data_IF_241184722010
#
_entry.id   IF_241184722010
#
_cell.length_a   1.000
_cell.length_b   1.000
_cell.length_c   1.000
_cell.angle_alpha   90.00
_cell.angle_beta   90.00
_cell.angle_gamma   90.00
#
_symmetry.space_group_name_H-M   'P 1'
#
loop_
_entity.id
_entity.type
_entity.pdbx_description
1 polymer ?
#
# COMPACT_ATOMS: atom_id res chain seq x y z
N UNK A 1 -43.99 31.49 -16.84
CA UNK A 1 -43.02 29.92 -16.66
C UNK A 1 -41.34 30.49 -16.42
N UNK A 2 -41.24 30.74 -14.99
CA UNK A 2 -39.77 30.64 -14.86
C UNK A 2 -39.04 29.15 -15.41
N UNK A 3 -37.93 29.76 -15.78
CA UNK A 3 -37.22 28.07 -16.34
C UNK A 3 -36.56 27.38 -15.38
N UNK A 4 -36.28 26.34 -15.40
CA UNK A 4 -36.29 25.20 -14.50
C UNK A 4 -35.04 24.83 -14.60
N UNK A 5 -34.40 25.42 -13.23
CA UNK A 5 -32.24 25.44 -12.64
C UNK A 5 -32.28 24.32 -13.68
N UNK A 6 -31.87 23.80 -14.72
CA UNK A 6 -30.90 22.96 -15.01
C UNK A 6 -29.16 23.29 -14.97
N UNK A 7 -29.25 23.19 -13.27
CA UNK A 7 -28.08 23.55 -12.96
C UNK A 7 -27.42 22.96 -11.96
N UNK A 8 -25.88 21.88 -12.41
CA UNK A 8 -24.91 21.84 -11.76
C UNK A 8 -24.49 23.47 -11.56
N UNK A 9 -24.11 23.49 -10.33
CA UNK A 9 -23.90 24.85 -9.75
C UNK A 9 -22.61 25.26 -10.52
N UNK A 10 -22.59 26.72 -10.84
CA UNK A 10 -21.72 26.78 -11.75
C UNK A 10 -20.59 27.08 -10.96
N UNK A 11 -20.16 26.69 -9.34
CA UNK A 11 -19.19 26.62 -8.41
C UNK A 11 -18.91 25.12 -8.90
N UNK A 12 -19.97 24.11 -8.57
CA UNK A 12 -19.13 22.66 -8.69
C UNK A 12 -18.16 22.60 -10.52
N UNK A 13 -18.94 23.57 -11.41
CA UNK A 13 -18.64 23.36 -12.95
C UNK A 13 -17.05 23.79 -12.82
N UNK A 14 -16.85 25.25 -11.74
CA UNK A 14 -15.65 25.66 -12.22
C UNK A 14 -14.76 25.03 -11.68
N UNK A 15 -15.30 24.23 -10.24
CA UNK A 15 -14.20 23.74 -9.29
C UNK A 15 -13.74 22.37 -10.02
N UNK A 16 -14.48 21.68 -11.16
CA UNK A 16 -14.20 20.38 -11.93
C UNK A 16 -13.22 20.78 -12.94
N UNK A 17 -13.33 22.52 -13.82
CA UNK A 17 -12.65 22.60 -14.41
C UNK A 17 -10.77 23.22 -14.13
N UNK A 18 -11.00 23.23 -12.85
CA UNK A 18 -9.75 23.76 -11.90
C UNK A 18 -9.10 22.20 -12.15
N UNK A 19 -9.74 21.12 -11.33
CA UNK A 19 -9.25 20.21 -11.00
C UNK A 19 -8.38 19.45 -12.24
N UNK A 20 -9.22 19.74 -13.45
CA UNK A 20 -9.22 18.70 -14.83
C UNK A 20 -7.59 19.66 -15.55
N UNK A 21 -7.62 21.08 -15.32
CA UNK A 21 -6.69 21.87 -15.17
C UNK A 21 -5.28 21.50 -14.92
N UNK A 22 -5.40 21.29 -13.46
CA UNK A 22 -4.28 20.79 -12.18
C UNK A 22 -3.90 19.65 -12.73
N UNK A 23 -4.84 18.87 -12.98
CA UNK A 23 -4.29 16.88 -13.26
C UNK A 23 -3.71 17.33 -14.38
N UNK A 24 -4.37 18.17 -15.70
CA UNK A 24 -3.23 18.25 -16.24
C UNK A 24 -2.01 18.40 -16.68
N UNK A 25 -1.97 19.54 -16.36
CA UNK A 25 -0.19 20.29 -16.05
C UNK A 25 0.86 19.08 -15.13
N UNK A 26 -0.14 18.57 -14.36
CA UNK A 26 0.71 17.79 -13.13
C UNK A 26 1.21 16.37 -14.27
N UNK A 27 0.36 15.83 -15.00
CA UNK A 27 0.46 14.59 -16.11
C UNK A 27 1.40 15.01 -16.54
N UNK A 28 1.17 16.16 -17.81
CA UNK A 28 1.84 16.59 -19.21
C UNK A 28 2.98 17.12 -18.93
N UNK A 29 3.59 18.15 -17.89
CA UNK A 29 4.54 18.87 -17.17
C UNK A 29 5.55 18.08 -16.39
N UNK A 30 4.67 18.33 -15.20
CA UNK A 30 5.83 18.08 -13.95
C UNK A 30 6.01 16.72 -13.96
N UNK A 31 5.36 15.68 -13.99
CA UNK A 31 5.75 14.56 -14.00
C UNK A 31 6.65 14.12 -14.50
N UNK A 32 7.03 14.43 -16.02
CA UNK A 32 8.00 14.17 -16.79
C UNK A 32 9.12 14.88 -16.79
N UNK A 33 8.81 15.98 -16.29
CA UNK A 33 10.31 16.95 -15.57
C UNK A 33 10.88 16.34 -14.39
N UNK A 34 10.08 15.63 -13.40
CA UNK A 34 10.94 15.28 -12.45
C UNK A 34 11.53 13.82 -12.97
N UNK A 35 11.01 13.39 -13.89
CA UNK A 35 11.63 12.20 -14.13
C UNK A 35 13.15 12.76 -14.54
N UNK A 36 12.48 13.39 -15.65
CA UNK A 36 13.63 13.93 -16.68
C UNK A 36 15.01 14.51 -15.68
N UNK A 37 14.84 14.99 -14.60
CA UNK A 37 15.43 15.75 -13.22
C UNK A 37 16.78 14.40 -13.25
N UNK A 38 18.08 14.49 -13.48
CA UNK A 38 19.18 14.22 -13.47
C UNK A 38 20.32 15.24 -12.97
N UNK A 39 19.49 15.91 -12.09
CA UNK A 39 20.37 17.09 -11.22
C UNK A 39 20.57 16.63 -9.95
N UNK A 40 21.11 18.45 -9.17
CA UNK A 40 21.43 17.58 -7.80
C UNK A 40 20.61 17.58 -7.16
N UNK A 41 20.74 16.87 -5.79
CA UNK A 41 19.51 16.24 -4.92
C UNK A 41 18.63 17.34 -4.45
N UNK A 42 19.07 18.20 -4.48
CA UNK A 42 18.89 19.81 -3.66
C UNK A 42 17.43 20.27 -4.23
N UNK A 43 17.66 20.21 -5.90
CA UNK A 43 16.82 20.45 -7.02
C UNK A 43 15.94 19.55 -7.01
N UNK A 44 16.15 18.25 -7.18
CA UNK A 44 14.94 17.18 -6.82
C UNK A 44 14.40 17.27 -6.12
N UNK A 45 14.90 17.53 -4.88
CA UNK A 45 13.86 17.52 -3.35
C UNK A 45 13.00 18.48 -3.47
N UNK A 46 13.10 20.07 -4.27
CA UNK A 46 12.36 20.92 -4.58
C UNK A 46 10.85 20.88 -5.41
N UNK A 47 11.79 19.95 -6.65
CA UNK A 47 10.16 19.57 -7.26
C UNK A 47 9.59 18.24 -6.98
N UNK A 48 10.35 17.57 -5.88
CA UNK A 48 8.95 16.55 -5.18
C UNK A 48 8.17 16.81 -4.42
N UNK A 49 9.09 18.15 -3.34
CA UNK A 49 7.76 18.65 -2.62
C UNK A 49 6.81 20.04 -3.44
N UNK A 50 7.07 20.31 -4.61
CA UNK A 50 6.20 21.16 -5.11
C UNK A 50 5.27 20.10 -5.65
N UNK A 51 5.68 18.92 -6.50
CA UNK A 51 4.73 17.76 -7.22
C UNK A 51 4.04 17.34 -6.09
N UNK A 52 4.22 16.87 -4.76
CA UNK A 52 3.66 16.85 -3.61
C UNK A 52 2.36 17.71 -2.84
N UNK A 53 2.94 19.11 -3.14
CA UNK A 53 1.88 20.42 -2.82
C UNK A 53 1.35 19.78 -3.81
N UNK A 54 0.93 19.83 -5.04
CA UNK A 54 -0.24 20.12 -5.94
C UNK A 54 -1.31 18.68 -5.89
N UNK A 55 -0.51 17.45 -5.61
CA UNK A 55 -1.22 16.38 -5.52
C UNK A 55 -1.91 17.05 -4.11
N UNK A 56 -1.60 17.32 -3.06
CA UNK A 56 -2.33 17.27 -2.21
C UNK A 56 -3.10 18.39 -2.03
N UNK A 57 -3.30 19.17 -2.59
CA UNK A 57 -4.18 20.44 -3.51
C UNK A 57 -4.92 19.91 -4.67
N UNK A 58 -5.09 18.76 -5.21
CA UNK A 58 -5.69 18.22 -5.80
C UNK A 58 -6.82 17.60 -5.39
N UNK A 59 -6.00 16.53 -4.10
CA UNK A 59 -6.69 15.93 -3.20
C UNK A 59 -8.48 16.80 -2.37
N UNK A 60 -7.53 17.97 -1.62
CA UNK A 60 -8.66 18.96 -1.46
C UNK A 60 -9.70 19.45 -2.34
N UNK A 61 -9.49 19.78 -3.85
CA UNK A 61 -10.31 20.24 -4.61
C UNK A 61 -11.14 19.20 -4.36
N UNK A 62 -10.72 17.94 -4.87
CA UNK A 62 -11.77 16.88 -4.91
C UNK A 62 -12.74 16.36 -3.93
N UNK A 63 -12.02 16.67 -2.31
CA UNK A 63 -13.05 16.11 -1.46
C UNK A 63 -13.80 17.66 -0.82
N UNK A 64 -13.48 18.66 -1.58
CA UNK A 64 -13.93 20.04 -1.74
C UNK A 64 -15.41 19.37 -3.07
N UNK A 65 -15.15 19.30 -3.85
CA UNK A 65 -16.14 18.80 -4.92
C UNK A 65 -17.19 17.58 -4.71
N UNK A 66 -16.99 16.64 -3.28
CA UNK A 66 -17.38 15.88 -3.05
C UNK A 66 -18.49 16.39 -1.82
N UNK A 67 -18.38 16.90 -0.98
CA UNK A 67 -19.23 18.12 0.03
C UNK A 67 -20.13 18.74 -1.04
N UNK A 68 -19.38 19.15 -2.12
CA UNK A 68 -20.83 20.04 -2.62
C UNK A 68 -21.85 18.73 -3.39
N UNK A 69 -21.42 17.84 -3.82
CA UNK A 69 -21.89 16.72 -4.29
C UNK A 69 -23.04 15.86 -3.30
N UNK A 70 -22.80 16.17 -1.95
CA UNK A 70 -23.83 16.03 -1.00
C UNK A 70 -24.46 16.57 -0.77
N UNK A 71 -24.27 18.20 -0.92
CA UNK A 71 -25.17 19.39 -0.38
C UNK A 71 -26.41 19.76 -1.78
N UNK A 72 -26.48 19.25 -2.83
CA UNK A 72 -27.14 18.73 -3.62
C UNK A 72 -28.65 18.22 -3.76
N UNK A 73 -29.90 19.06 -3.89
CA UNK A 73 -30.92 18.40 -3.50
C UNK A 73 -31.44 17.52 -4.97
N UNK A 74 -31.00 17.64 -6.10
CA UNK A 74 -31.14 16.79 -6.89
C UNK A 74 -30.76 15.73 -7.57
N UNK A 75 -31.43 13.92 -6.89
CA UNK A 75 -31.16 12.84 -7.52
C UNK A 75 -29.90 12.44 -8.58
N UNK A 76 -30.72 13.30 -9.93
CA UNK A 76 -29.95 13.44 -11.14
C UNK A 76 -28.45 13.97 -11.12
N UNK A 77 -28.36 15.16 -10.83
CA UNK A 77 -27.28 15.86 -10.78
C UNK A 77 -26.28 15.23 -9.70
N UNK A 78 -26.40 15.20 -8.45
CA UNK A 78 -25.90 14.32 -7.00
C UNK A 78 -25.30 12.84 -7.82
N UNK A 79 -26.15 12.42 -8.97
CA UNK A 79 -25.07 10.90 -9.21
C UNK A 79 -24.37 11.30 -10.46
N UNK A 80 -24.43 12.27 -10.98
CA UNK A 80 -23.57 12.70 -12.26
C UNK A 80 -22.18 13.02 -11.87
N UNK A 81 -22.44 14.04 -10.56
CA UNK A 81 -21.32 14.37 -10.03
C UNK A 81 -20.64 13.38 -9.34
N UNK A 82 -21.18 12.84 -8.68
CA UNK A 82 -20.67 11.40 -8.04
C UNK A 82 -19.54 10.88 -9.06
N UNK A 83 -20.30 10.49 -10.12
CA UNK A 83 -19.46 10.01 -11.38
C UNK A 83 -18.10 10.69 -11.50
N UNK A 84 -18.79 11.89 -11.55
CA UNK A 84 -17.02 12.52 -12.11
C UNK A 84 -16.06 12.79 -10.91
N UNK A 85 -16.65 12.62 -9.52
CA UNK A 85 -15.53 13.23 -8.55
C UNK A 85 -15.05 11.27 -8.54
N UNK A 86 -15.69 9.95 -8.67
CA UNK A 86 -14.96 8.88 -8.58
C UNK A 86 -14.07 8.60 -9.52
N UNK A 87 -14.06 9.47 -10.57
CA UNK A 87 -13.16 9.12 -11.82
C UNK A 87 -11.82 10.28 -11.68
N UNK A 88 -12.03 10.94 -10.92
CA UNK A 88 -10.64 12.14 -10.29
C UNK A 88 -10.06 11.48 -8.80
N UNK A 89 -11.13 10.67 -8.56
CA UNK A 89 -10.44 9.58 -7.41
C UNK A 89 -9.24 8.89 -7.83
N UNK A 90 -10.09 8.00 -8.68
CA UNK A 90 -9.04 7.18 -9.60
C UNK A 90 -7.98 7.63 -10.04
N UNK A 91 -7.83 8.84 -10.82
CA UNK A 91 -7.21 9.57 -11.78
C UNK A 91 -5.93 10.30 -10.31
N UNK A 92 -6.43 10.71 -9.51
CA UNK A 92 -5.49 11.07 -8.49
C UNK A 92 -4.90 9.90 -7.65
N UNK A 93 -5.28 8.34 -7.45
CA UNK A 93 -4.68 7.20 -7.27
C UNK A 93 -3.63 7.06 -8.20
N UNK A 94 -4.13 7.30 -9.56
CA UNK A 94 -3.05 6.58 -10.60
C UNK A 94 -1.75 8.05 -10.53
N UNK A 95 -1.85 9.34 -10.15
CA UNK A 95 -1.05 10.55 -10.42
C UNK A 95 0.08 10.26 -9.03
N UNK A 96 -0.05 9.73 -7.97
CA UNK A 96 0.02 9.49 -6.53
C UNK A 96 1.23 7.64 -7.04
N UNK A 97 0.90 7.15 -7.61
CA UNK A 97 1.88 5.97 -8.01
C UNK A 97 2.60 6.67 -9.14
N UNK A 98 2.02 7.91 -10.40
CA UNK A 98 3.11 7.76 -11.23
C UNK A 98 4.20 8.47 -10.77
N UNK A 99 3.77 10.04 -9.63
CA UNK A 99 4.85 10.49 -8.76
C UNK A 99 5.88 9.80 -7.89
N UNK A 100 5.26 8.61 -7.61
CA UNK A 100 6.39 7.76 -6.64
C UNK A 100 7.33 7.44 -7.55
N UNK A 101 7.27 6.48 -8.55
CA UNK A 101 7.46 5.90 -9.69
C UNK A 101 8.57 7.25 -10.52
N UNK A 102 8.55 8.01 -10.81
CA UNK A 102 9.36 9.27 -10.89
C UNK A 102 9.89 9.49 -9.84
N UNK A 103 10.06 9.32 -9.11
CA UNK A 103 10.73 10.01 -7.60
C UNK A 103 11.66 8.68 -7.80
N UNK A 104 11.48 7.79 -8.05
CA UNK A 104 12.04 6.88 -7.75
C UNK A 104 13.26 6.56 -8.63
N UNK A 105 12.35 7.03 -10.23
CA UNK A 105 12.99 6.79 -11.11
C UNK A 105 14.17 8.07 -11.36
N UNK A 106 13.88 8.80 -10.69
CA UNK A 106 14.83 10.10 -10.54
C UNK A 106 16.12 9.93 -9.51
N UNK A 107 15.27 9.43 -8.46
CA UNK A 107 16.93 8.79 -8.05
C UNK A 107 17.79 8.20 -8.19
N UNK A 108 17.12 7.12 -8.97
CA UNK A 108 18.23 5.96 -9.08
C UNK A 108 19.08 6.54 -10.77
N UNK A 109 18.46 7.55 -11.23
CA UNK A 109 19.25 7.96 -12.29
C UNK A 109 20.64 9.26 -11.37
N UNK A 110 20.21 9.57 -10.81
CA UNK A 110 21.40 10.63 -9.99
C UNK A 110 22.24 9.71 -8.86
N UNK A 111 21.87 8.80 -8.73
CA UNK A 111 22.57 7.56 -7.68
C UNK A 111 23.48 7.35 -8.54
N UNK A 112 22.99 6.59 -9.58
CA UNK A 112 23.79 5.69 -10.98
C UNK A 112 24.98 6.42 -11.50
N UNK A 113 24.40 7.98 -11.51
CA UNK A 113 25.92 9.28 -11.67
C UNK A 113 26.73 9.69 -11.23
N UNK A 114 26.16 9.66 -10.01
CA UNK A 114 27.03 9.76 -8.89
C UNK A 114 27.97 8.71 -8.56
N UNK A 115 27.62 7.82 -9.00
CA UNK A 115 28.77 6.10 -8.93
C UNK A 115 29.71 6.60 -9.97
N UNK A 116 28.93 6.42 -10.93
CA UNK A 116 29.88 7.25 -12.31
C UNK A 116 31.24 8.13 -12.26
N UNK A 117 30.61 9.24 -11.34
CA UNK A 117 31.48 10.21 -11.80
C UNK A 117 32.74 10.34 -10.30
N UNK A 118 32.51 9.23 -9.32
CA UNK A 118 33.31 8.61 -8.27
C UNK A 118 34.23 8.02 -8.95
N UNK A 119 34.03 6.61 -9.99
CA UNK A 119 35.18 5.62 -10.25
C UNK A 119 35.56 6.55 -11.44
N UNK A 120 35.06 7.69 -11.99
CA UNK A 120 36.16 8.75 -12.37
C UNK A 120 37.44 9.35 -11.81
N UNK A 121 36.89 9.83 -10.84
CA UNK A 121 37.51 10.48 -9.74
C UNK A 121 38.51 9.43 -8.85
N UNK A 122 38.03 8.78 -8.70
CA UNK A 122 39.28 7.16 -8.04
C UNK A 122 40.16 7.10 -9.55
N UNK A 123 40.11 7.07 -11.10
CA UNK A 123 41.00 6.72 -11.42
C UNK A 123 42.03 7.85 -11.89
N UNK A 124 41.47 9.16 -11.47
CA UNK A 124 42.55 9.95 -11.95
C UNK A 124 43.58 10.27 -10.71
N UNK A 125 43.96 10.37 -9.53
CA UNK A 125 44.70 10.04 -8.80
C UNK A 125 45.81 8.99 -9.19
N UNK A 126 45.97 8.08 -9.46
CA UNK A 126 46.51 6.94 -9.35
C UNK A 126 48.00 7.12 -10.54
N UNK A 127 47.43 8.39 -11.29
CA UNK A 127 48.60 8.48 -12.50
C UNK A 127 49.81 9.70 -11.69
N UNK A 128 49.13 10.77 -11.00
CA UNK A 128 50.07 12.20 -10.46
C UNK A 128 50.89 11.51 -9.47
N UNK A 129 51.66 10.82 -8.86
CA UNK A 129 51.71 10.41 -7.93
C UNK A 129 53.71 10.01 -7.89
N UNK A 130 53.52 9.65 -9.45
CA UNK A 130 55.05 9.44 -10.11
C UNK A 130 56.29 9.90 -9.89
N UNK A 131 56.41 11.42 -9.98
CA UNK A 131 57.03 12.19 -10.52
C UNK A 131 57.61 13.67 -10.30
N UNK A 132 57.94 13.24 -8.99
CA UNK A 132 58.92 13.90 -7.71
C UNK A 132 59.45 13.76 -7.15
N UNK A 133 60.87 13.23 -7.16
CA UNK A 133 61.81 12.83 -6.38
C UNK A 133 63.03 12.52 -6.57
N UNK A 134 63.48 13.68 -7.01
CA UNK A 134 65.04 13.37 -6.60
C UNK A 134 65.90 14.85 -6.63
N UNK A 135 66.81 15.15 -5.65
CA UNK A 135 67.95 16.07 -6.02
C UNK A 135 68.21 16.84 -4.07
N UNK A 136 69.21 16.43 -3.87
CA UNK A 136 70.48 16.95 -3.40
C UNK A 136 70.87 16.50 -2.11
N UNK A 137 72.18 15.56 -2.30
CA UNK A 137 73.27 14.98 -1.06
C UNK A 137 74.40 15.78 -0.73
N UNK A 138 74.36 16.97 -0.69
CA UNK A 138 75.25 17.77 -0.33
C UNK A 138 74.93 19.03 0.70
N UNK A 139 74.80 18.19 1.74
CA UNK A 139 74.76 19.64 2.94
C UNK A 139 75.17 18.53 4.35
N UNK A 140 76.42 18.72 5.16
CA UNK A 140 76.60 17.96 6.33
C UNK A 140 77.34 18.84 7.21
N UNK A 141 77.98 20.06 6.99
CA UNK A 141 78.28 21.11 8.25
C UNK A 141 77.15 22.38 8.22
N UNK A 142 76.63 22.91 6.72
CA UNK A 142 75.29 23.33 6.78
C UNK A 142 74.21 22.51 7.55
N UNK A 143 74.67 21.20 7.59
CA UNK A 143 73.04 20.22 8.19
C UNK A 143 73.13 20.01 9.44
N UNK A 144 74.18 20.90 10.27
CA UNK A 144 74.12 21.09 11.51
C UNK A 144 73.29 22.54 12.34
N UNK A 145 73.55 23.16 11.32
CA UNK A 145 73.00 24.48 11.24
C UNK A 145 71.54 24.34 10.44
N UNK A 146 71.27 24.12 9.67
CA UNK A 146 70.30 23.52 8.89
C UNK A 146 69.61 23.07 9.67
N UNK A 147 69.73 21.75 11.23
CA UNK A 147 69.35 21.03 11.33
C UNK A 147 68.25 21.74 12.67
N UNK A 148 69.14 22.60 13.21
CA UNK A 148 68.88 23.36 13.82
C UNK A 148 67.57 24.59 13.51
N UNK A 149 67.92 24.63 12.28
CA UNK A 149 66.97 25.88 11.94
C UNK A 149 65.69 25.13 11.50
N UNK A 150 66.09 23.71 10.53
CA UNK A 150 64.82 22.94 10.34
C UNK A 150 63.82 22.14 11.49
N UNK A 151 64.67 22.02 12.98
CA UNK A 151 63.63 21.76 14.15
C UNK A 151 62.92 22.74 14.44
N UNK A 152 63.71 24.03 14.42
CA UNK A 152 62.84 25.42 14.45
C UNK A 152 61.74 25.47 13.72
N UNK A 153 61.99 25.52 12.26
CA UNK A 153 61.10 25.57 11.41
C UNK A 153 59.98 24.41 11.40
N UNK A 154 60.30 23.31 11.87
CA UNK A 154 59.54 22.47 11.91
C UNK A 154 58.42 22.54 13.02
N UNK A 155 59.30 22.84 14.67
CA UNK A 155 58.52 23.59 15.64
C UNK A 155 57.45 24.41 14.68
N UNK A 156 57.85 25.11 14.35
CA UNK A 156 56.89 26.65 14.26
C UNK A 156 55.74 26.20 13.20
N UNK A 157 56.39 25.19 11.89
CA UNK A 157 55.27 24.37 11.13
C UNK A 157 54.21 23.39 11.61
N UNK A 158 54.70 22.88 12.86
CA UNK A 158 53.52 22.36 14.05
C UNK A 158 53.37 23.19 14.43
N UNK A 159 53.09 23.99 15.03
CA UNK A 159 52.45 24.90 15.87
C UNK A 159 51.54 25.67 15.24
N UNK A 160 52.05 25.90 13.92
CA UNK A 160 51.01 26.37 12.52
C UNK A 160 49.66 25.26 11.96
N UNK A 161 50.45 23.89 12.08
CA UNK A 161 49.83 22.66 11.95
C UNK A 161 48.75 22.19 12.62
N UNK A 162 49.35 22.60 14.21
CA UNK A 162 48.38 22.35 15.72
C UNK A 162 47.07 23.26 15.63
N UNK A 163 47.45 24.52 15.39
CA UNK A 163 46.31 25.69 15.48
C UNK A 163 45.57 25.37 14.26
N UNK A 164 46.06 25.24 12.99
CA UNK A 164 45.11 24.46 11.50
C UNK A 164 44.12 22.96 12.06
N UNK A 165 44.68 22.43 12.87
CA UNK A 165 44.36 20.83 13.44
C UNK A 165 42.93 21.81 14.39
N UNK A 166 43.49 22.49 15.49
CA UNK A 166 42.42 23.13 16.33
C UNK A 166 41.25 23.79 15.61
N UNK A 167 41.68 24.35 14.92
CA UNK A 167 40.63 25.09 13.90
C UNK A 167 39.32 24.38 13.18
N UNK A 168 40.21 23.17 12.70
CA UNK A 168 39.44 22.20 11.66
C UNK A 168 38.59 21.07 13.06
N UNK A 169 39.05 20.88 13.95
CA UNK A 169 38.77 20.43 15.12
C UNK A 169 37.13 20.94 16.13
N UNK A 170 37.52 22.24 15.86
CA UNK A 170 36.36 23.29 16.21
C UNK A 170 34.88 22.72 15.16
N UNK A 171 35.76 23.24 13.96
CA UNK A 171 34.82 23.44 13.06
C UNK A 171 34.33 21.51 12.62
N UNK A 172 35.30 21.08 13.17
CA UNK A 172 34.18 19.20 13.07
C UNK A 172 33.67 19.23 14.09
N UNK A 173 33.96 19.68 15.07
CA UNK A 173 33.08 19.80 16.50
C UNK A 173 31.39 20.25 16.25
N UNK A 174 31.84 21.24 15.54
CA UNK A 174 30.39 22.34 15.22
C UNK A 174 29.40 21.11 13.77
N UNK A 175 30.29 21.08 12.91
CA UNK A 175 29.68 19.61 11.82
C UNK A 175 29.06 18.42 12.93
N UNK A 176 29.88 18.17 13.52
CA UNK A 176 28.93 17.21 14.42
C UNK A 176 28.14 17.04 14.83
N UNK A 177 28.04 18.54 15.52
CA UNK A 177 26.52 19.12 16.51
C UNK A 177 25.69 19.25 15.71
N UNK A 178 25.97 19.76 14.62
CA UNK A 178 24.96 20.16 13.74
C UNK A 178 24.03 18.92 13.11
N UNK A 179 25.28 18.06 12.91
CA UNK A 179 24.70 16.52 12.13
C UNK A 179 23.90 15.81 13.14
N UNK A 180 24.41 15.35 14.41
CA UNK A 180 23.52 15.07 15.54
C UNK A 180 22.25 16.13 15.63
N UNK A 181 22.21 17.14 15.37
CA UNK A 181 21.03 18.09 15.38
C UNK A 181 20.11 17.39 13.87
N UNK A 182 20.49 17.33 13.11
CA UNK A 182 20.03 17.04 11.58
C UNK A 182 19.41 15.19 11.98
N UNK A 183 20.01 14.74 12.61
CA UNK A 183 19.54 13.07 12.83
C UNK A 183 18.31 12.92 13.74
N UNK A 184 18.58 14.37 14.58
CA UNK A 184 17.53 14.15 15.65
C UNK A 184 15.91 14.37 15.10
N UNK A 185 16.25 15.66 14.23
CA UNK A 185 15.20 16.18 13.46
C UNK A 185 14.81 15.14 12.30
N UNK A 186 15.37 14.44 11.61
CA UNK A 186 15.25 13.07 10.92
C UNK A 186 14.69 11.93 11.74
N UNK A 187 15.14 11.81 12.66
CA UNK A 187 14.29 10.85 13.63
C UNK A 187 12.61 11.58 14.36
N UNK A 188 12.57 12.41 14.66
CA UNK A 188 11.21 13.19 14.90
C UNK A 188 10.32 12.74 13.36
N UNK A 189 10.84 13.53 12.07
CA UNK A 189 9.90 13.13 11.07
C UNK A 189 9.83 11.64 10.54
N UNK A 190 11.03 10.65 11.13
CA UNK A 190 10.51 9.58 10.87
C UNK A 190 9.00 8.99 11.68
N UNK A 191 9.21 9.72 13.27
CA UNK A 191 8.41 9.07 14.16
C UNK A 191 6.72 9.53 13.37
N UNK A 192 6.66 10.64 12.99
CA UNK A 192 5.51 10.99 12.42
C UNK A 192 5.00 10.48 10.98
N UNK A 193 6.20 10.09 10.30
CA UNK A 193 5.65 9.39 9.23
C UNK A 193 5.04 8.00 9.59
N UNK A 194 5.92 7.13 10.91
CA UNK A 194 5.27 6.60 11.27
C UNK A 194 3.98 6.19 11.93
N UNK A 195 3.60 7.24 12.55
CA UNK A 195 2.09 7.98 13.28
C UNK A 195 1.47 7.57 12.12
N UNK A 196 1.65 8.57 10.94
CA UNK A 196 0.93 8.65 9.90
C UNK A 196 0.22 7.44 9.39
N UNK A 197 1.23 6.53 9.01
CA UNK A 197 0.89 5.54 8.51
C UNK A 197 0.05 4.52 8.74
N UNK A 198 0.35 4.70 10.66
CA UNK A 198 -0.30 3.58 11.64
C UNK A 198 -1.69 4.05 11.37
N UNK A 199 -2.00 5.40 11.40
CA UNK A 199 -3.09 5.97 11.49
C UNK A 199 -3.87 5.33 10.23
N UNK A 200 -3.04 5.84 8.71
CA UNK A 200 -3.86 4.97 7.88
C UNK A 200 -3.93 3.61 7.36
N UNK A 201 -3.36 2.92 8.36
CA UNK A 201 -3.57 1.42 8.06
C UNK A 201 -4.68 1.28 9.08
N UNK A 202 -5.20 1.75 10.14
CA UNK A 202 -5.81 1.44 11.10
C UNK A 202 -7.51 2.20 10.31
N UNK A 203 -7.50 3.09 9.47
CA UNK A 203 -8.39 3.70 8.50
C UNK A 203 -8.89 2.93 7.71
N UNK A 204 -7.76 2.34 6.72
CA UNK A 204 -7.86 1.45 5.99
C UNK A 204 -8.69 -0.29 6.07
N UNK A 205 -8.20 -0.29 7.80
CA UNK A 205 -8.55 -1.87 8.75
C UNK A 205 -10.12 -1.04 8.85
N UNK A 206 -10.37 -0.28 9.22
CA UNK A 206 -11.93 -0.24 9.86
C UNK A 206 -13.04 0.51 8.70
N UNK A 207 -12.20 0.96 7.26
CA UNK A 207 -13.15 0.63 6.20
C UNK A 207 -13.31 -0.68 5.79
N UNK A 208 -12.34 -1.46 5.61
CA UNK A 208 -12.06 -3.22 5.11
C UNK A 208 -13.16 -3.83 6.22
N UNK A 209 -13.17 -3.83 7.39
CA UNK A 209 -14.52 -4.18 8.04
C UNK A 209 -15.68 -3.60 8.23
N UNK A 210 -16.04 -2.14 7.90
CA UNK A 210 -17.33 -1.60 7.61
C UNK A 210 -17.80 -2.44 6.18
N UNK A 211 -17.09 -2.68 4.87
CA UNK A 211 -17.25 -3.15 3.84
C UNK A 211 -17.57 -4.39 4.05
N UNK A 212 -17.03 -5.37 4.69
CA UNK A 212 -17.46 -6.40 5.13
C UNK A 212 -18.57 -6.97 6.32
N UNK A 213 -18.62 -6.38 6.90
CA UNK A 213 -19.95 -5.83 7.90
C UNK A 213 -21.25 -5.52 6.77
N UNK A 214 -21.04 -4.85 6.16
CA UNK A 214 -22.37 -4.52 4.57
C UNK A 214 -22.02 -5.72 3.96
N UNK A 215 -21.41 -6.29 3.91
CA UNK A 215 -21.88 -7.00 2.59
C UNK A 215 -21.93 -8.42 3.50
N UNK A 216 -21.88 -8.74 4.79
CA UNK A 216 -22.71 -9.77 5.35
C UNK A 216 -24.29 -8.90 5.95
N UNK A 217 -24.38 -8.18 6.18
CA UNK A 217 -25.68 -7.62 6.10
C UNK A 217 -26.73 -8.18 4.95
N UNK A 218 -25.79 -7.28 3.85
CA UNK A 218 -26.63 -7.47 2.09
C UNK A 218 -26.69 -8.96 2.57
N UNK A 219 -26.15 -10.27 2.54
CA UNK A 219 -25.87 -12.01 2.41
C UNK A 219 -26.88 -11.94 3.46
N UNK A 220 -27.43 -11.68 4.70
CA UNK A 220 -27.95 -12.19 5.68
C UNK A 220 -29.43 -11.67 5.42
N UNK A 221 -29.52 -10.59 5.06
CA UNK A 221 -30.98 -9.89 4.45
C UNK A 221 -31.37 -10.91 3.39
N UNK A 222 -30.62 -11.02 2.41
CA UNK A 222 -31.13 -12.31 0.97
C UNK A 222 -31.60 -13.14 1.25
N UNK A 223 -30.76 -13.87 2.84
CA UNK A 223 -30.97 -15.55 3.04
C UNK A 223 -32.41 -15.11 3.47
N UNK A 224 -32.41 -14.53 4.53
CA UNK A 224 -33.85 -14.29 5.52
C UNK A 224 -34.69 -14.20 4.48
N UNK A 225 -34.85 -13.10 3.12
CA UNK A 225 -35.75 -12.87 2.51
C UNK A 225 -36.04 -14.50 2.06
N UNK A 226 -34.77 -15.12 1.13
CA UNK A 226 -35.30 -16.43 0.84
C UNK A 226 -35.78 -17.31 1.36
N UNK A 227 -35.59 -17.09 3.02
CA UNK A 227 -35.91 -18.34 4.03
C UNK A 227 -37.55 -17.81 4.18
N UNK A 228 -37.62 -16.82 4.28
CA UNK A 228 -39.45 -16.09 4.28
C UNK A 228 -40.37 -16.47 2.74
N UNK A 229 -39.73 -16.20 1.56
CA UNK A 229 -40.00 -16.69 0.55
C UNK A 229 -40.23 -17.84 0.44
N UNK A 230 -39.33 -18.91 0.45
CA UNK A 230 -39.24 -20.18 0.80
C UNK A 230 -40.16 -21.04 1.57
N UNK A 231 -40.30 -20.37 2.93
CA UNK A 231 -41.71 -20.76 4.03
C UNK A 231 -42.91 -20.10 3.91
N UNK A 232 -42.88 -19.40 2.80
CA UNK A 232 -44.59 -18.70 2.11
C UNK A 232 -44.92 -19.75 1.16
N UNK A 233 -43.90 -20.09 0.17
CA UNK A 233 -44.02 -21.20 -0.71
C UNK A 233 -44.55 -22.51 -0.16
N UNK A 234 -43.48 -22.83 0.62
CA UNK A 234 -43.69 -24.05 1.49
C UNK A 234 -45.27 -24.26 2.33
N UNK A 235 -45.78 -23.31 2.78
CA UNK A 235 -47.33 -22.99 3.66
C UNK A 235 -48.15 -23.16 2.46
N UNK A 236 -48.12 -22.09 1.47
CA UNK A 236 -48.58 -22.04 0.24
C UNK A 236 -49.57 -23.13 -0.86
N UNK A 237 -48.16 -23.79 -1.17
CA UNK A 237 -48.06 -24.84 -2.22
C UNK A 237 -48.58 -26.41 -1.41
N UNK A 238 -47.81 -26.53 0.14
CA UNK A 238 -48.71 -27.31 0.98
C UNK A 238 -50.06 -27.27 1.30
N UNK A 239 -50.80 -26.23 1.30
CA UNK A 239 -52.18 -25.60 1.40
C UNK A 239 -52.52 -25.78 0.72
N UNK A 240 -52.40 -25.48 -0.35
CA UNK A 240 -53.15 -25.54 -2.04
C UNK A 240 -52.91 -26.90 -2.70
N UNK A 241 -51.78 -27.23 -2.02
CA UNK A 241 -50.94 -28.51 -3.06
C UNK A 241 -51.72 -29.84 -2.76
N UNK A 242 -52.46 -29.74 -0.98
CA UNK A 242 -52.97 -30.82 0.02
C UNK A 242 -54.37 -30.56 -0.57
N UNK A 243 -55.13 -29.27 -0.59
CA UNK A 243 -56.45 -29.37 -0.89
C UNK A 243 -56.77 -29.72 -2.37
N UNK A 244 -55.50 -29.70 -3.25
CA UNK A 244 -56.13 -30.04 -4.74
C UNK A 244 -55.76 -31.45 -4.49
N UNK A 245 -54.78 -31.73 -4.01
CA UNK A 245 -54.66 -33.39 -3.83
C UNK A 245 -55.63 -34.14 -3.17
N UNK A 246 -56.47 -33.34 -1.89
CA UNK A 246 -57.39 -34.00 -1.35
C UNK A 246 -58.66 -34.03 -2.19
N UNK A 247 -58.79 -32.81 -3.07
CA UNK A 247 -60.03 -32.61 -3.93
C UNK A 247 -59.81 -33.56 -5.14
N UNK A 248 -58.46 -34.12 -5.84
CA UNK A 248 -58.34 -34.86 -6.70
C UNK A 248 -58.76 -36.39 -5.99
N UNK A 249 -57.77 -36.73 -4.85
CA UNK A 249 -58.66 -37.91 -4.32
C UNK A 249 -60.01 -37.87 -3.91
N UNK A 250 -60.83 -37.12 -3.42
CA UNK A 250 -62.09 -36.90 -3.53
C UNK A 250 -62.68 -36.75 -4.31
N UNK A 251 -62.55 -37.08 -5.44
CA UNK A 251 -63.14 -37.10 -6.93
C UNK A 251 -62.62 -37.91 -7.89
N UNK A 252 -61.46 -39.28 -7.47
CA UNK A 252 -61.30 -40.32 -8.36
C UNK A 252 -62.47 -41.48 -7.72
N UNK A 253 -63.39 -41.69 -8.55
CA UNK A 253 -64.41 -42.68 -8.03
C UNK A 253 -63.53 -44.11 -7.64
N UNK A 254 -63.31 -44.30 -6.35
CA UNK A 254 -62.52 -45.65 -5.91
C UNK A 254 -62.90 -47.54 -6.59
N UNK A 255 -62.37 -47.15 -7.91
CA UNK A 255 -62.08 -48.49 -8.59
C UNK A 255 -60.77 -49.16 -8.93
N UNK A 256 -60.27 -50.03 -8.28
CA UNK A 256 -59.02 -50.78 -8.75
C UNK A 256 -58.18 -50.80 -7.85
N UNK A 257 -57.85 -51.26 -6.77
CA UNK A 257 -56.65 -51.64 -6.15
C UNK A 257 -56.00 -52.77 -7.05
N UNK A 258 -54.42 -52.41 -7.81
CA UNK A 258 -53.49 -52.75 -7.60
C UNK A 258 -52.38 -52.41 -8.76
N UNK A 259 -52.84 -50.81 -9.06
CA UNK A 259 -51.52 -50.22 -9.82
C UNK A 259 -50.03 -49.53 -8.50
N UNK A 260 -50.87 -49.72 -7.37
CA UNK A 260 -50.12 -48.70 -6.44
C UNK A 260 -48.73 -49.50 -5.82
N UNK A 261 -48.88 -50.94 -6.22
CA UNK A 261 -47.45 -51.88 -5.82
C UNK A 261 -46.49 -51.61 -7.17
N UNK A 262 -46.62 -50.81 -8.34
CA UNK A 262 -45.50 -51.47 -9.22
C UNK A 262 -45.23 -49.87 -9.24
N UNK A 263 -45.71 -48.28 -8.42
CA UNK A 263 -44.82 -47.66 -9.05
C UNK A 263 -44.20 -47.12 -7.86
N UNK A 264 -44.37 -48.03 -6.58
CA UNK A 264 -43.63 -47.60 -5.03
C UNK A 264 -41.94 -48.88 -5.58
N UNK A 265 -42.31 -49.60 -6.49
CA UNK A 265 -41.46 -50.51 -6.47
C UNK A 265 -40.21 -49.63 -7.72
N UNK A 266 -40.70 -48.77 -8.54
CA UNK A 266 -39.99 -48.36 -9.60
C UNK A 266 -39.30 -46.85 -8.63
N UNK A 267 -39.76 -46.33 -7.79
CA UNK A 267 -39.29 -45.08 -6.83
C UNK A 267 -37.84 -45.36 -5.98
N UNK A 268 -37.85 -46.87 -5.47
CA UNK A 268 -37.00 -47.12 -5.05
C UNK A 268 -35.39 -47.72 -5.92
N UNK A 269 -35.29 -48.27 -7.40
CA UNK A 269 -34.49 -48.18 -8.03
C UNK A 269 -33.93 -47.16 -8.62
N UNK A 270 -34.79 -45.91 -8.58
CA UNK A 270 -34.07 -44.92 -8.84
C UNK A 270 -32.99 -44.00 -7.64
N UNK A 271 -33.83 -44.51 -6.93
CA UNK A 271 -32.93 -43.55 -5.56
C UNK A 271 -32.21 -44.54 -5.48
N UNK A 272 -31.07 -45.56 -5.63
CA UNK A 272 -30.29 -46.76 -5.36
C UNK A 272 -29.47 -46.38 -6.02
N UNK A 273 -29.98 -46.15 -7.80
CA UNK A 273 -28.97 -45.89 -8.87
C UNK A 273 -28.51 -44.15 -8.68
N UNK A 274 -28.86 -42.94 -8.03
CA UNK A 274 -28.19 -41.75 -8.02
C UNK A 274 -27.91 -41.63 -6.35
N UNK A 275 -27.94 -42.72 -5.83
CA UNK A 275 -27.06 -43.03 -4.91
C UNK A 275 -25.70 -43.16 -5.60
N UNK A 276 -25.53 -44.17 -6.02
CA UNK A 276 -24.06 -44.59 -6.99
C UNK A 276 -23.74 -44.02 -7.86
N UNK A 277 -24.21 -42.69 -8.23
CA UNK A 277 -23.87 -41.80 -9.31
C UNK A 277 -22.54 -40.95 -8.98
N UNK A 278 -23.54 -40.57 -6.99
CA UNK A 278 -22.84 -39.26 -6.73
C UNK A 278 -21.39 -39.64 -6.03
N UNK A 279 -20.87 -41.14 -6.39
CA UNK A 279 -19.35 -41.79 -5.65
C UNK A 279 -19.08 -41.64 -6.92
N UNK A 280 -19.08 -41.50 -7.76
CA UNK A 280 -17.82 -41.31 -9.02
C UNK A 280 -17.23 -40.13 -9.62
N UNK A 281 -17.97 -38.84 -9.37
CA UNK A 281 -17.70 -37.64 -10.09
C UNK A 281 -16.98 -36.74 -8.80
N UNK A 282 -16.47 -37.00 -7.92
CA UNK A 282 -15.83 -36.02 -7.24
C UNK A 282 -14.14 -37.43 -6.51
N UNK A 283 -13.72 -37.88 -7.71
CA UNK A 283 -12.14 -37.68 -7.54
C UNK A 283 -11.95 -36.02 -8.23
N UNK A 284 -10.83 -35.39 -7.76
CA UNK A 284 -10.55 -34.60 -8.80
C UNK A 284 -10.42 -32.94 -7.64
N UNK A 285 -9.14 -32.99 -7.13
CA UNK A 285 -8.37 -31.72 -6.19
C UNK A 285 -9.10 -30.79 -5.67
N UNK A 286 -8.98 -30.86 -4.70
CA UNK A 286 -8.44 -29.66 -4.10
C UNK A 286 -8.87 -28.35 -2.95
N UNK A 287 -8.66 -28.93 -1.44
CA UNK A 287 -9.00 -27.99 0.02
C UNK A 287 -8.26 -26.75 -0.52
N UNK A 288 -8.49 -25.82 0.87
CA UNK A 288 -9.30 -26.18 1.99
C UNK A 288 -10.99 -25.06 2.58
N UNK A 289 -10.81 -25.96 3.65
CA UNK A 289 -11.92 -24.67 4.05
C UNK A 289 -11.99 -25.55 5.63
N UNK A 290 -11.38 -24.34 6.69
CA UNK A 290 -11.37 -24.35 7.98
C UNK A 290 -12.46 -24.66 8.92
N UNK A 291 -12.42 -25.48 9.79
CA UNK A 291 -13.87 -25.35 11.02
C UNK A 291 -12.93 -25.69 12.31
N UNK A 292 -12.86 -24.20 13.01
CA UNK A 292 -12.35 -24.15 14.26
C UNK A 292 -13.87 -24.98 15.17
N UNK A 293 -13.17 -25.85 15.90
CA UNK A 293 -14.11 -26.23 17.30
C UNK A 293 -14.01 -25.63 18.33
N UNK A 294 -14.58 -25.28 19.55
CA UNK A 294 -14.32 -24.47 20.52
C UNK A 294 -14.10 -25.68 21.37
N UNK A 295 -12.89 -24.91 22.20
CA UNK A 295 -12.68 -25.24 23.41
C UNK A 295 -13.41 -26.59 24.30
N UNK A 296 -12.29 -27.05 25.23
CA UNK A 296 -12.43 -27.69 26.35
C UNK A 296 -11.22 -27.56 27.50
N UNK A 297 -11.13 -27.85 28.63
CA UNK A 297 -10.18 -27.15 29.58
C UNK A 297 -9.66 -27.96 30.25
N UNK A 298 -8.32 -27.04 31.12
CA UNK A 298 -7.63 -27.72 31.99
C UNK A 298 -6.84 -28.99 32.50
N UNK A 299 -5.66 -29.45 32.65
CA UNK A 299 -4.82 -30.22 33.40
C UNK A 299 -5.22 -32.04 32.82
N UNK A 300 -3.88 -32.45 32.95
CA UNK A 300 -2.75 -32.61 34.30
C UNK A 300 -1.26 -33.31 33.16
N UNK A 301 -0.13 -32.27 33.61
CA UNK A 301 1.18 -33.06 33.03
C UNK A 301 1.27 -34.62 33.89
N UNK A 302 2.71 -35.21 33.81
CA UNK A 302 3.33 -35.65 34.08
C UNK A 302 4.44 -36.53 32.77
N UNK A 303 5.34 -36.41 33.14
CA UNK A 303 7.03 -37.39 32.74
C UNK A 303 7.00 -36.96 31.43
N UNK A 304 8.63 -36.92 31.57
CA UNK A 304 9.61 -37.57 30.17
C UNK A 304 10.54 -37.63 31.03
N UNK A 305 11.66 -38.63 30.96
CA UNK A 305 12.73 -38.69 31.34
C UNK A 305 14.29 -38.54 30.92
N UNK A 306 15.16 -38.06 31.47
CA UNK A 306 16.21 -38.15 31.10
C UNK A 306 17.27 -39.37 30.54
N UNK A 307 17.99 -38.96 29.37
CA UNK A 307 18.79 -39.91 28.72
C UNK A 307 20.02 -39.11 28.28
N UNK A 308 21.04 -39.48 28.84
CA UNK A 308 22.20 -38.19 28.19
C UNK A 308 22.74 -38.69 27.32
N UNK A 309 23.87 -37.99 26.82
CA UNK A 309 24.90 -38.71 25.70
C UNK A 309 25.77 -37.52 26.16
N UNK A 310 27.11 -38.34 26.35
CA UNK A 310 28.56 -37.98 26.87
C UNK A 310 28.77 -37.59 25.75
N UNK A 311 30.55 -37.00 25.90
CA UNK A 311 31.86 -36.95 24.91
C UNK A 311 31.59 -35.96 23.89
N UNK A 312 33.02 -35.37 24.15
CA UNK A 312 34.10 -35.05 25.02
C UNK A 312 35.13 -33.86 24.44
N UNK A 313 35.78 -33.62 25.17
CA UNK A 313 37.33 -33.10 24.68
C UNK A 313 38.32 -33.75 24.69
#
# INVERSE_FOLDING_TARGET
>A
MPPIPTTLDAEALSLIESIERRHNDLSTFQIPRLKACTGPLTTQQAWAAEVREDIEGLAKQIEELDVLVDDHRTERARRELRRRAEVFRDSLVNLRKDSRAALLASKYAIDSQSLSQREELMRSPAIREKSTSSSSEKVTEDALMKANHDVTEALQRTIGLMQKELERSVLSSQLLESSTATLQSASKTHDTLDLILGASKQLITALEKTDWLDRILIISGLVFFGLVVLFILKQRIIDRGLRIAFFWTRLLPSSGSSTRAVVVQKAGEVVATASAVLESSIGGHGSPSFTISATEPWTTGQHSGSGGVHVEL
#
